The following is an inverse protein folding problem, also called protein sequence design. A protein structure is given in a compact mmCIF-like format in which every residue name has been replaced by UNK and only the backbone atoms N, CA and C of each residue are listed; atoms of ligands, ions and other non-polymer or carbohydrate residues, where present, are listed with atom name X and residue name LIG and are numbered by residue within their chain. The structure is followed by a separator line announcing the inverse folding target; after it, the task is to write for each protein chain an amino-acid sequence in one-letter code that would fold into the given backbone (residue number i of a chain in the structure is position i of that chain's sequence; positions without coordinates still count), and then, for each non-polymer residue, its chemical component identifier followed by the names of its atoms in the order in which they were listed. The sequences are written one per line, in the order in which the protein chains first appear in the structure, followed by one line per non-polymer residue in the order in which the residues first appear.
data_IF_944564892608
#
_entry.id   IF_944564892608
#
_cell.length_a   1.000
_cell.length_b   1.000
_cell.length_c   1.000
_cell.angle_alpha   90.00
_cell.angle_beta   90.00
_cell.angle_gamma   90.00
#
_symmetry.space_group_name_H-M   'P 1'
#
loop_
_entity.id
_entity.type
_entity.pdbx_description
1 polymer ?
#
# COMPACT_ATOMS: atom_id res chain seq x y z
N UNK A 1 -46.06 18.64 -8.22
CA UNK A 1 -45.22 19.44 -7.15
C UNK A 1 -43.66 18.47 -7.87
N UNK A 2 -43.19 18.83 -8.79
CA UNK A 2 -41.96 18.17 -9.13
C UNK A 2 -40.79 18.51 -8.65
N UNK A 3 -40.05 18.14 -7.66
CA UNK A 3 -38.82 18.49 -7.85
C UNK A 3 -37.42 17.34 -7.68
N UNK A 4 -37.08 17.52 -8.65
CA UNK A 4 -35.87 17.02 -9.35
C UNK A 4 -34.51 17.62 -8.51
N UNK A 5 -33.95 16.65 -7.91
CA UNK A 5 -32.69 16.98 -7.42
C UNK A 5 -31.63 16.53 -8.49
N UNK A 6 -30.25 17.37 -9.10
CA UNK A 6 -29.49 17.04 -10.22
C UNK A 6 -28.59 15.76 -9.41
N UNK A 7 -28.02 14.72 -10.49
CA UNK A 7 -27.21 14.03 -10.03
C UNK A 7 -25.88 14.57 -10.71
N UNK A 8 -25.06 14.82 -9.59
CA UNK A 8 -23.34 14.98 -10.17
C UNK A 8 -22.78 13.82 -11.23
N UNK A 9 -22.83 14.48 -12.64
CA UNK A 9 -22.23 13.82 -13.56
C UNK A 9 -20.95 13.73 -13.28
N UNK A 10 -20.62 12.45 -13.29
CA UNK A 10 -18.94 12.19 -13.72
C UNK A 10 -18.30 12.96 -14.78
N UNK A 11 -17.59 13.83 -14.38
CA UNK A 11 -16.21 14.39 -15.14
C UNK A 11 -15.44 13.56 -15.73
N UNK A 12 -15.21 13.19 -17.19
CA UNK A 12 -14.78 12.69 -18.28
C UNK A 12 -13.54 12.99 -17.68
N UNK A 13 -12.08 12.20 -17.03
CA UNK A 13 -10.93 12.17 -16.55
C UNK A 13 -10.32 12.38 -18.83
N UNK A 14 -10.10 13.14 -18.71
CA UNK A 14 -9.11 13.06 -20.46
C UNK A 14 -7.73 12.27 -19.83
N UNK A 15 -7.64 11.17 -20.35
CA UNK A 15 -6.25 10.43 -20.14
C UNK A 15 -5.64 10.44 -21.55
N UNK A 16 -4.34 11.59 -21.72
CA UNK A 16 -3.30 11.58 -22.67
C UNK A 16 -2.92 10.85 -21.99
N UNK A 17 -1.97 9.88 -22.90
CA UNK A 17 -1.08 8.60 -22.37
C UNK A 17 0.51 9.38 -23.49
N UNK A 18 1.11 9.36 -22.59
CA UNK A 18 2.86 9.41 -23.18
C UNK A 18 2.74 8.31 -24.14
N UNK A 19 3.73 8.05 -24.94
CA UNK A 19 4.07 6.83 -26.01
C UNK A 19 4.97 6.14 -24.90
N UNK A 20 4.86 5.67 -23.56
CA UNK A 20 5.71 5.23 -22.99
C UNK A 20 4.82 3.92 -21.72
N UNK A 21 2.93 4.34 -21.94
CA UNK A 21 2.44 3.93 -20.91
C UNK A 21 2.34 3.50 -19.44
N UNK A 22 2.84 4.16 -18.92
CA UNK A 22 3.09 4.59 -17.31
C UNK A 22 1.86 5.59 -17.06
N UNK A 23 1.34 5.06 -15.84
CA UNK A 23 0.42 6.17 -15.39
C UNK A 23 0.96 7.12 -14.18
N UNK A 24 1.26 8.15 -14.03
CA UNK A 24 1.51 9.21 -13.14
C UNK A 24 0.69 9.13 -12.24
N UNK A 25 0.73 8.89 -11.40
CA UNK A 25 -0.04 9.22 -9.58
C UNK A 25 0.35 10.97 -9.38
N UNK A 26 0.12 11.42 -9.96
CA UNK A 26 0.36 13.30 -9.46
C UNK A 26 -0.24 13.28 -7.87
N UNK A 27 0.90 13.53 -6.71
CA UNK A 27 0.58 13.65 -5.39
C UNK A 27 -0.72 14.59 -5.35
N UNK A 28 -1.34 14.50 -4.53
CA UNK A 28 -2.23 15.58 -4.20
C UNK A 28 -2.05 16.62 -3.41
N UNK A 29 -2.73 17.45 -5.06
CA UNK A 29 -1.98 19.15 -4.26
C UNK A 29 -3.08 19.85 -3.48
N UNK A 30 -3.15 20.02 -2.08
CA UNK A 30 -3.62 20.47 -1.07
C UNK A 30 -3.51 21.86 -1.05
N UNK A 31 -4.22 23.45 -1.18
CA UNK A 31 -3.74 24.36 -1.05
C UNK A 31 -3.45 24.88 0.23
N UNK A 32 -2.29 25.40 0.18
CA UNK A 32 -2.04 25.99 1.72
C UNK A 32 -2.53 27.44 1.98
N UNK A 33 -2.68 28.01 2.87
CA UNK A 33 -2.75 28.82 3.77
C UNK A 33 -2.04 29.14 5.18
N UNK A 34 -1.16 29.18 5.73
CA UNK A 34 -0.73 30.11 6.38
C UNK A 34 0.10 31.71 6.24
N UNK A 35 -0.25 32.39 6.89
CA UNK A 35 0.19 33.92 6.60
C UNK A 35 1.94 34.06 7.26
N UNK A 36 2.57 34.48 6.56
CA UNK A 36 4.20 35.09 7.16
C UNK A 36 4.33 36.26 8.27
N UNK A 37 5.76 36.81 8.85
CA UNK A 37 6.53 36.35 7.61
C UNK A 37 7.53 36.25 8.87
N UNK A 38 9.13 36.06 8.01
CA UNK A 38 10.08 36.73 8.75
C UNK A 38 11.14 35.90 7.91
N UNK A 39 11.94 37.15 6.95
CA UNK A 39 12.87 37.27 6.33
C UNK A 39 14.32 36.25 6.18
N UNK A 40 14.25 35.79 5.19
CA UNK A 40 15.63 35.16 4.29
C UNK A 40 16.57 36.12 3.44
N UNK A 41 17.69 35.89 4.28
CA UNK A 41 18.68 36.63 3.60
C UNK A 41 19.75 35.54 2.81
N UNK A 42 19.96 36.52 1.47
CA UNK A 42 20.69 35.48 0.27
C UNK A 42 22.77 35.51 1.12
N UNK A 43 23.03 34.48 1.83
CA UNK A 43 24.55 34.48 2.10
C UNK A 43 24.89 33.51 0.84
N UNK A 44 26.15 34.67 -0.32
CA UNK A 44 26.86 34.30 -1.04
C UNK A 44 26.74 32.65 -1.62
N UNK A 45 26.47 32.89 -2.83
CA UNK A 45 27.19 32.16 -4.16
C UNK A 45 28.91 31.92 -3.72
N UNK A 46 29.11 30.74 -3.26
CA UNK A 46 30.58 30.55 -3.19
C UNK A 46 30.71 29.90 -4.27
N UNK A 47 31.64 30.12 -5.14
CA UNK A 47 32.24 30.59 -6.33
C UNK A 47 32.93 29.20 -6.63
N UNK A 48 32.71 27.93 -6.71
CA UNK A 48 33.39 27.11 -6.78
C UNK A 48 34.20 27.50 -8.42
N UNK A 49 35.53 27.68 -8.16
CA UNK A 49 36.12 27.56 -9.34
C UNK A 49 36.91 26.33 -9.83
N UNK A 50 36.62 26.20 -11.40
CA UNK A 50 36.56 25.07 -12.03
C UNK A 50 38.36 24.56 -11.65
N UNK A 51 38.09 23.35 -11.22
CA UNK A 51 39.56 22.47 -10.72
C UNK A 51 39.46 22.16 -11.76
N UNK A 52 39.99 22.16 -13.09
CA UNK A 52 40.91 21.58 -14.11
C UNK A 52 41.42 20.35 -13.44
N UNK A 53 41.59 19.19 -13.56
CA UNK A 53 41.93 18.23 -13.10
C UNK A 53 43.14 17.80 -14.17
N UNK A 54 44.22 18.40 -13.58
CA UNK A 54 45.33 18.08 -13.48
C UNK A 54 45.81 16.92 -13.68
N UNK A 55 46.71 15.92 -14.55
CA UNK A 55 46.22 14.42 -14.86
C UNK A 55 46.80 14.22 -12.88
N UNK A 56 46.47 13.60 -12.57
CA UNK A 56 46.31 12.29 -11.83
C UNK A 56 46.93 11.05 -11.95
N UNK A 57 48.61 11.23 -12.22
CA UNK A 57 49.17 9.63 -12.12
C UNK A 57 48.82 8.87 -10.79
N UNK A 58 48.10 7.84 -10.58
CA UNK A 58 47.97 7.32 -10.06
C UNK A 58 49.18 5.85 -10.60
N UNK A 59 50.41 6.01 -10.38
CA UNK A 59 51.16 4.55 -10.30
C UNK A 59 50.95 3.60 -9.34
N UNK A 60 49.87 3.18 -9.81
CA UNK A 60 49.61 1.73 -8.78
C UNK A 60 50.74 0.97 -9.08
N UNK A 61 50.82 0.31 -8.04
CA UNK A 61 52.24 -0.80 -7.64
C UNK A 61 51.64 -1.71 -8.01
N UNK A 62 52.34 -2.46 -9.49
CA UNK A 62 51.97 -3.66 -10.14
C UNK A 62 52.12 -4.62 -9.41
N UNK A 63 51.72 -5.54 -7.89
CA UNK A 63 51.94 -6.34 -7.30
C UNK A 63 51.07 -7.96 -8.28
N UNK A 64 51.73 -8.47 -8.86
CA UNK A 64 51.25 -9.70 -9.51
C UNK A 64 50.44 -10.18 -9.51
N UNK A 65 49.88 -10.55 -10.33
CA UNK A 65 48.98 -12.19 -10.62
C UNK A 65 47.91 -12.88 -10.08
N UNK A 66 46.97 -11.82 -8.67
CA UNK A 66 45.83 -12.24 -8.23
C UNK A 66 45.20 -11.65 -8.33
N UNK A 67 45.01 -10.23 -8.39
CA UNK A 67 43.77 -9.58 -8.61
C UNK A 67 42.62 -9.57 -9.80
N UNK A 68 43.43 -9.47 -11.07
CA UNK A 68 43.39 -9.33 -12.63
C UNK A 68 42.19 -10.55 -12.96
N UNK A 69 41.97 -11.82 -11.86
CA UNK A 69 40.97 -12.56 -12.86
C UNK A 69 39.71 -12.66 -11.88
N UNK A 70 39.50 -11.33 -11.63
CA UNK A 70 37.90 -11.61 -10.87
C UNK A 70 37.74 -10.33 -11.78
N UNK A 71 38.09 -9.42 -12.22
CA UNK A 71 37.68 -8.55 -13.44
C UNK A 71 37.82 -8.75 -14.80
N UNK A 72 38.45 -10.31 -14.91
CA UNK A 72 38.40 -10.80 -16.51
C UNK A 72 37.39 -11.55 -16.92
N UNK A 73 36.73 -11.85 -15.84
CA UNK A 73 35.64 -12.62 -16.03
C UNK A 73 34.25 -12.46 -16.68
N UNK A 74 34.30 -10.93 -16.02
CA UNK A 74 32.69 -9.62 -16.37
C UNK A 74 32.88 -9.46 -17.97
N UNK A 75 34.05 -9.20 -18.55
CA UNK A 75 34.26 -9.12 -19.85
C UNK A 75 33.67 -10.14 -21.04
N UNK A 76 33.61 -11.31 -20.99
CA UNK A 76 32.58 -11.87 -21.54
C UNK A 76 31.23 -11.71 -21.42
N UNK A 77 30.60 -11.39 -20.47
CA UNK A 77 29.22 -11.18 -20.13
C UNK A 77 28.29 -9.61 -20.91
N UNK A 78 27.74 -9.87 -21.55
CA UNK A 78 27.10 -8.73 -22.12
C UNK A 78 26.11 -8.10 -21.33
N UNK A 79 26.07 -6.71 -21.15
CA UNK A 79 25.63 -5.45 -20.56
C UNK A 79 24.31 -6.74 -20.56
N UNK A 80 23.24 -6.87 -21.06
CA UNK A 80 22.15 -7.30 -20.65
C UNK A 80 21.76 -8.67 -20.16
N UNK A 81 22.95 -9.74 -19.96
CA UNK A 81 23.24 -10.64 -19.13
C UNK A 81 23.42 -9.95 -17.40
N UNK A 82 24.28 -8.88 -17.29
CA UNK A 82 24.69 -7.97 -16.12
C UNK A 82 23.07 -7.66 -15.83
N UNK A 83 22.39 -6.88 -16.82
CA UNK A 83 21.22 -6.16 -16.39
C UNK A 83 20.16 -7.14 -15.55
N UNK A 84 20.37 -8.24 -16.57
CA UNK A 84 18.94 -8.91 -15.92
C UNK A 84 19.45 -10.15 -14.52
N UNK A 85 20.76 -10.34 -14.24
CA UNK A 85 21.03 -11.03 -13.20
C UNK A 85 21.03 -10.03 -11.97
N UNK A 86 21.43 -8.78 -12.33
CA UNK A 86 21.14 -7.29 -11.12
C UNK A 86 19.43 -7.82 -10.65
N UNK A 87 18.72 -7.38 -11.79
CA UNK A 87 17.29 -7.37 -11.78
C UNK A 87 16.62 -8.09 -10.92
N UNK A 88 17.15 -9.66 -11.86
CA UNK A 88 16.76 -11.38 -11.31
C UNK A 88 17.16 -11.06 -9.63
N UNK A 89 18.21 -10.56 -8.83
CA UNK A 89 18.96 -10.56 -7.70
C UNK A 89 17.61 -9.74 -6.59
N UNK A 90 17.80 -8.03 -6.94
CA UNK A 90 17.13 -7.15 -6.63
C UNK A 90 15.35 -7.45 -6.12
N UNK A 91 15.01 -8.60 -7.08
CA UNK A 91 13.81 -9.29 -7.35
C UNK A 91 13.73 -9.69 -6.54
N UNK A 92 14.56 -11.37 -6.45
CA UNK A 92 14.59 -11.84 -5.17
C UNK A 92 14.70 -11.08 -3.40
N UNK A 93 15.90 -10.61 -3.23
CA UNK A 93 15.74 -10.37 -2.19
C UNK A 93 14.99 -9.33 -1.87
N UNK A 94 13.97 -8.64 -2.56
CA UNK A 94 12.54 -7.80 -2.31
C UNK A 94 11.81 -8.88 -1.65
N UNK A 95 11.32 -10.01 -2.69
CA UNK A 95 10.76 -10.94 -2.58
C UNK A 95 10.46 -11.72 -1.23
N UNK A 96 12.19 -12.37 -0.85
CA UNK A 96 12.83 -12.46 0.58
C UNK A 96 11.98 -11.53 2.01
N UNK A 97 12.76 -10.49 1.30
CA UNK A 97 12.36 -9.33 2.69
C UNK A 97 10.81 -8.64 2.67
N UNK A 98 10.36 -9.05 1.50
CA UNK A 98 8.12 -9.15 1.83
C UNK A 98 8.30 -10.24 2.62
N UNK A 99 8.78 -11.28 2.41
CA UNK A 99 8.28 -12.40 3.00
C UNK A 99 8.78 -12.85 4.61
N UNK A 100 9.72 -12.47 4.94
CA UNK A 100 9.79 -12.44 6.03
C UNK A 100 8.97 -10.75 6.49
N UNK A 101 9.31 -10.00 6.35
CA UNK A 101 8.02 -9.14 6.92
C UNK A 101 6.82 -9.27 7.54
N UNK A 102 5.93 -10.46 6.08
CA UNK A 102 4.67 -10.38 6.59
C UNK A 102 4.49 -12.30 6.68
N UNK A 103 5.77 -12.53 7.01
CA UNK A 103 5.78 -14.02 7.51
C UNK A 103 4.58 -13.83 8.88
N UNK A 104 3.97 -13.18 9.56
CA UNK A 104 3.24 -13.18 10.43
C UNK A 104 1.80 -12.55 10.60
N UNK A 105 1.49 -11.95 9.03
CA UNK A 105 0.54 -11.57 9.43
C UNK A 105 -0.61 -12.57 9.09
N UNK A 106 -1.72 -12.57 9.76
CA UNK A 106 -3.13 -13.27 9.70
C UNK A 106 -3.68 -13.50 8.46
N UNK A 107 -3.47 -12.90 7.26
CA UNK A 107 -4.31 -13.13 5.86
C UNK A 107 -2.90 -13.80 5.49
N UNK A 108 -1.97 -14.29 5.79
CA UNK A 108 -1.15 -15.42 4.65
C UNK A 108 -2.01 -16.76 5.41
N UNK A 109 -2.70 -17.16 6.00
CA UNK A 109 -3.46 -18.26 6.37
C UNK A 109 -4.52 -18.28 5.49
N UNK A 110 -5.56 -17.11 4.80
CA UNK A 110 -6.63 -17.38 4.43
C UNK A 110 -6.30 -18.41 3.12
N UNK A 111 -6.65 -19.62 3.19
CA UNK A 111 -6.87 -20.39 1.69
C UNK A 111 -7.70 -19.07 0.63
N UNK A 112 -7.02 -19.00 -0.65
CA UNK A 112 -7.91 -18.58 -2.24
C UNK A 112 -9.04 -19.05 -2.14
N UNK A 113 -9.44 -20.42 -1.59
CA UNK A 113 -10.84 -20.78 -2.17
C UNK A 113 -12.07 -20.71 -0.90
N UNK A 114 -11.25 -19.77 0.05
CA UNK A 114 -12.63 -19.32 1.33
C UNK A 114 -13.09 -17.86 0.76
N UNK A 115 -12.48 -17.24 0.15
CA UNK A 115 -12.96 -16.04 -0.10
C UNK A 115 -13.36 -16.35 -1.36
N UNK A 116 -14.49 -15.65 -2.10
CA UNK A 116 -15.93 -15.48 -3.50
C UNK A 116 -14.76 -15.01 -4.22
N UNK A 117 -14.67 -15.22 -5.57
CA UNK A 117 -13.71 -14.11 -6.45
C UNK A 117 -14.84 -13.24 -7.03
N UNK A 118 -16.18 -13.31 -6.97
CA UNK A 118 -17.30 -12.25 -7.37
C UNK A 118 -18.83 -12.77 -6.28
N UNK A 119 -19.58 -11.49 -5.90
CA UNK A 119 -19.38 -10.28 -6.46
C UNK A 119 -18.27 -9.42 -5.45
N UNK A 120 -17.68 -8.52 -5.74
CA UNK A 120 -16.79 -7.81 -5.03
C UNK A 120 -16.88 -7.67 -3.19
N UNK A 121 -17.58 -7.22 -3.47
CA UNK A 121 -18.46 -7.33 -1.70
C UNK A 121 -18.45 -8.15 -1.18
N UNK A 122 -19.28 -9.00 -1.34
CA UNK A 122 -18.93 -10.96 -0.90
C UNK A 122 -17.55 -10.78 -0.50
N UNK A 123 -16.29 -11.05 -1.32
CA UNK A 123 -15.01 -11.14 -1.55
C UNK A 123 -14.86 -10.39 -0.46
N UNK A 124 -14.77 -9.18 -0.27
CA UNK A 124 -14.38 -8.02 0.42
C UNK A 124 -14.84 -8.50 2.24
N UNK A 125 -16.21 -8.74 2.47
CA UNK A 125 -16.67 -9.23 4.08
C UNK A 125 -16.05 -10.51 3.81
N UNK A 126 -15.84 -11.13 3.29
CA UNK A 126 -15.48 -12.47 3.21
C UNK A 126 -14.06 -12.45 4.08
N UNK A 127 -13.36 -11.75 3.48
CA UNK A 127 -11.62 -11.83 3.27
C UNK A 127 -11.46 -10.75 4.78
N UNK A 128 -12.66 -9.70 5.18
CA UNK A 128 -12.30 -9.23 5.99
C UNK A 128 -12.83 -9.66 7.82
N UNK A 129 -13.62 -10.29 7.30
CA UNK A 129 -14.15 -11.98 8.56
C UNK A 129 -13.25 -12.11 8.80
N UNK A 130 -12.48 -13.15 7.64
CA UNK A 130 -11.92 -13.91 8.02
C UNK A 130 -10.04 -13.63 8.26
N UNK A 131 -10.03 -12.63 8.00
CA UNK A 131 -8.26 -12.13 8.98
C UNK A 131 -8.55 -11.53 10.22
N UNK A 132 -9.87 -10.83 10.63
CA UNK A 132 -10.15 -10.76 11.91
C UNK A 132 -10.22 -9.07 12.01
N UNK A 133 -9.44 -8.44 10.84
CA UNK A 133 -9.74 -7.15 10.31
C UNK A 133 -10.97 -6.35 10.03
N UNK A 134 -12.15 -6.84 10.89
CA UNK A 134 -13.61 -6.29 10.25
C UNK A 134 -13.97 -5.18 10.73
N UNK A 135 -15.22 -4.70 10.78
CA UNK A 135 -15.11 -3.17 11.47
C UNK A 135 -16.59 -3.44 11.85
N UNK A 136 -16.36 -4.91 13.06
CA UNK A 136 -17.25 -4.78 14.17
C UNK A 136 -16.97 -3.91 15.38
N UNK A 137 -18.01 -4.48 16.46
CA UNK A 137 -18.07 -3.59 17.24
C UNK A 137 -16.66 -3.78 18.63
N UNK A 138 -16.39 -5.50 18.21
CA UNK A 138 -15.46 -6.39 19.12
C UNK A 138 -13.56 -5.51 18.34
N UNK A 139 -14.01 -5.63 17.55
CA UNK A 139 -12.56 -5.31 16.84
C UNK A 139 -12.44 -3.87 16.67
N UNK A 140 -13.16 -2.95 16.67
CA UNK A 140 -12.85 -1.44 16.77
C UNK A 140 -12.79 -1.06 18.59
N UNK A 141 -13.26 -1.49 19.37
CA UNK A 141 -13.02 -1.85 20.88
C UNK A 141 -11.61 -2.07 20.87
N UNK A 142 -10.84 -2.55 20.54
CA UNK A 142 -9.27 -3.35 20.32
C UNK A 142 -8.66 -2.41 20.19
N UNK A 143 -9.21 -1.60 19.05
CA UNK A 143 -8.36 -0.15 18.45
C UNK A 143 -8.77 0.81 19.11
N UNK A 144 -9.53 0.90 20.29
CA UNK A 144 -9.74 2.04 20.84
C UNK A 144 -11.04 3.19 20.07
N UNK A 145 -11.34 2.66 19.52
CA UNK A 145 -12.32 3.32 18.37
C UNK A 145 -13.98 3.25 18.78
N UNK A 146 -13.88 2.23 19.49
CA UNK A 146 -15.73 2.02 20.26
C UNK A 146 -15.30 1.60 21.86
N UNK A 147 -16.35 2.53 22.39
CA UNK A 147 -15.97 2.37 24.25
C UNK A 147 -15.83 1.09 24.33
N UNK A 148 -17.45 0.11 24.27
CA UNK A 148 -17.69 -1.14 24.35
C UNK A 148 -17.25 -2.33 23.34
N UNK A 149 -17.21 -3.55 23.48
CA UNK A 149 -17.15 -4.77 22.60
C UNK A 149 -18.64 -5.19 21.96
N UNK A 150 -19.39 -4.87 23.09
CA UNK A 150 -20.71 -5.49 22.60
C UNK A 150 -21.83 -4.85 21.41
N UNK A 151 -22.67 -5.99 21.32
CA UNK A 151 -22.95 -5.21 20.06
C UNK A 151 -24.47 -4.52 20.39
N UNK A 152 -23.86 -3.22 19.49
CA UNK A 152 -25.11 -2.39 20.10
C UNK A 152 -26.63 -2.17 18.97
N UNK A 153 -26.53 -3.29 18.43
CA UNK A 153 -27.56 -3.26 17.42
C UNK A 153 -28.58 -4.43 18.05
N UNK A 154 -28.42 -5.21 19.14
CA UNK A 154 -29.56 -5.73 20.03
C UNK A 154 -29.10 -6.07 20.77
N UNK A 155 -30.57 -6.11 21.69
CA UNK A 155 -30.33 -5.92 23.29
C UNK A 155 -29.44 -7.26 24.30
N UNK A 156 -28.95 -8.03 23.47
CA UNK A 156 -28.61 -9.73 24.23
C UNK A 156 -27.10 -8.86 25.07
N UNK A 157 -26.20 -7.92 24.79
CA UNK A 157 -25.14 -7.94 25.78
C UNK A 157 -24.20 -8.51 25.14
N UNK A 158 -24.40 -9.66 24.13
CA UNK A 158 -23.17 -10.03 23.82
C UNK A 158 -21.99 -9.06 22.78
N UNK A 159 -20.89 -9.81 22.96
CA UNK A 159 -19.83 -8.79 22.29
C UNK A 159 -19.56 -9.64 20.54
N UNK A 160 -20.18 -8.18 20.17
CA UNK A 160 -20.18 -7.62 18.40
C UNK A 160 -19.04 -8.83 18.19
N UNK A 161 -18.52 -9.76 17.47
CA UNK A 161 -17.97 -10.82 16.69
C UNK A 161 -18.57 -11.68 15.76
N UNK A 162 -17.92 -11.97 14.75
CA UNK A 162 -18.23 -13.40 13.94
C UNK A 162 -19.35 -13.75 14.06
N UNK A 163 -19.44 -14.64 14.92
CA UNK A 163 -20.06 -15.89 15.63
C UNK A 163 -21.26 -15.23 16.05
N UNK A 164 -21.03 -13.84 16.67
CA UNK A 164 -22.12 -12.88 16.96
C UNK A 164 -23.04 -12.93 15.90
N UNK A 165 -22.69 -12.33 14.86
CA UNK A 165 -23.19 -11.72 13.76
C UNK A 165 -24.29 -12.72 13.01
N UNK A 166 -23.80 -13.74 12.88
CA UNK A 166 -24.79 -14.60 12.50
C UNK A 166 -25.79 -14.50 12.76
N UNK A 167 -25.76 -15.26 14.43
CA UNK A 167 -27.10 -15.22 15.52
C UNK A 167 -27.75 -13.69 15.62
N UNK A 168 -27.23 -12.33 15.42
CA UNK A 168 -27.65 -11.79 15.88
C UNK A 168 -29.41 -11.22 15.43
N UNK A 169 -30.68 -11.13 16.43
CA UNK A 169 -31.91 -11.09 15.89
C UNK A 169 -32.26 -9.71 15.25
N UNK A 170 -31.26 -8.54 15.39
CA UNK A 170 -31.23 -7.13 14.35
C UNK A 170 -31.00 -7.77 13.16
N UNK A 171 -30.43 -8.38 12.70
CA UNK A 171 -29.86 -8.19 11.54
C UNK A 171 -30.94 -9.40 10.38
N UNK A 172 -31.06 -9.19 9.16
CA UNK A 172 -32.30 -9.75 8.50
C UNK A 172 -31.41 -10.59 7.35
N UNK A 173 -30.13 -10.21 7.26
CA UNK A 173 -29.22 -11.13 6.12
C UNK A 173 -29.80 -12.43 6.24
N UNK A 174 -29.87 -12.95 4.73
CA UNK A 174 -29.20 -14.36 4.92
C UNK A 174 -28.02 -15.48 4.85
N UNK A 175 -27.05 -14.51 4.26
CA UNK A 175 -25.45 -14.90 4.29
C UNK A 175 -25.26 -14.38 5.56
N UNK A 176 -23.35 -14.59 5.91
CA UNK A 176 -22.64 -14.15 6.27
C UNK A 176 -21.92 -12.15 6.30
N UNK A 177 -22.08 -12.75 4.85
CA UNK A 177 -21.77 -11.36 4.07
C UNK A 177 -23.28 -10.18 3.99
N UNK A 178 -23.90 -10.62 3.70
CA UNK A 178 -25.13 -9.97 3.80
C UNK A 178 -25.36 -9.04 4.99
N UNK A 179 -25.14 -10.00 6.32
CA UNK A 179 -24.94 -9.58 7.58
C UNK A 179 -23.55 -8.52 7.78
N UNK A 180 -23.17 -8.38 7.64
CA UNK A 180 -21.87 -7.66 7.60
C UNK A 180 -21.74 -6.36 6.89
N UNK A 181 -22.38 -6.34 6.08
CA UNK A 181 -23.10 -4.99 5.32
C UNK A 181 -24.04 -4.40 5.89
N UNK A 182 -25.11 -5.24 6.43
CA UNK A 182 -26.50 -4.51 7.30
C UNK A 182 -25.93 -3.83 8.34
N UNK A 183 -25.59 -4.90 8.92
CA UNK A 183 -24.63 -4.10 10.40
C UNK A 183 -23.44 -2.70 10.08
N UNK A 184 -22.82 -3.00 9.19
CA UNK A 184 -22.03 -2.00 9.10
C UNK A 184 -22.88 -0.81 8.71
N UNK A 185 -23.87 -1.04 7.89
CA UNK A 185 -24.68 -0.08 7.43
C UNK A 185 -25.28 0.94 8.56
N UNK A 186 -26.36 0.33 9.61
CA UNK A 186 -26.48 0.78 10.71
C UNK A 186 -25.83 1.31 11.80
N UNK A 187 -24.34 0.86 11.58
CA UNK A 187 -23.47 1.51 12.75
C UNK A 187 -22.88 2.84 12.05
N UNK A 188 -23.27 2.96 10.64
CA UNK A 188 -22.88 4.14 9.95
C UNK A 188 -21.66 4.44 9.42
N UNK A 189 -21.08 3.49 9.29
CA UNK A 189 -19.55 2.78 8.91
C UNK A 189 -19.56 3.02 7.62
#
# INVERSE_FOLDING_TARGET
MDSSAPFPLFSSLRVVGDMNGRPFISPLRVPLMSTGPTAFSPLSEQQTAEIRPNSIEVAWPVTGGLEVRVLKEYAATSFWKIKLSLKNLCTSNSLLDLQTRTALKSWRRVSPSSIPDKPRCDAVAAFRLTTGHNCLAAHLHRLGIFNEPFCPLCDSGEVMERDHLLRCGALQGLTEMSRYWEARALLGQ
#
